data_IF_008123792868
#
_entry.id   IF_008123792868
#
_cell.length_a   1.000
_cell.length_b   1.000
_cell.length_c   1.000
_cell.angle_alpha   90.00
_cell.angle_beta   90.00
_cell.angle_gamma   90.00
#
_symmetry.space_group_name_H-M   'P 1'
#
loop_
_entity.id
_entity.type
_entity.pdbx_description
1 polymer ?
#
# COMPACT_ATOMS: atom_id res chain seq x y z
N UNK A 1 -13.83 -4.94 -6.88
CA UNK A 1 -12.39 -5.53 -7.22
C UNK A 1 -11.50 -6.47 -6.32
N UNK A 2 -10.60 -7.43 -6.64
CA UNK A 2 -9.92 -8.20 -5.89
C UNK A 2 -8.42 -7.69 -6.62
N UNK A 3 -7.43 -7.45 -5.63
CA UNK A 3 -6.44 -7.33 -5.78
C UNK A 3 -5.67 -8.87 -6.10
N UNK A 4 -4.86 -9.26 -7.00
CA UNK A 4 -3.72 -10.30 -7.28
C UNK A 4 -2.89 -10.26 -6.18
N UNK A 5 -2.47 -11.30 -6.24
CA UNK A 5 -1.39 -11.41 -4.92
C UNK A 5 -0.05 -10.50 -5.46
N UNK A 6 0.42 -10.67 -6.44
CA UNK A 6 2.00 -9.31 -7.12
C UNK A 6 1.24 -8.08 -6.87
N UNK A 7 -0.05 -7.41 -7.07
CA UNK A 7 -0.58 -6.28 -6.37
C UNK A 7 -0.49 -6.04 -4.72
N UNK A 8 -0.92 -7.12 -4.05
CA UNK A 8 -1.02 -7.07 -2.93
C UNK A 8 0.77 -7.10 -2.19
N UNK A 9 1.23 -7.75 -2.77
CA UNK A 9 2.71 -7.74 -2.29
C UNK A 9 3.62 -6.47 -3.09
N UNK A 10 3.38 -5.39 -3.74
CA UNK A 10 3.90 -4.56 -4.32
C UNK A 10 2.82 -3.16 -3.08
N UNK A 11 1.72 -3.80 -3.04
CA UNK A 11 0.84 -2.27 -1.94
C UNK A 11 1.85 -3.03 -0.40
N UNK A 12 2.24 -3.67 0.40
CA UNK A 12 2.67 -3.84 1.51
C UNK A 12 4.19 -3.48 0.90
N UNK A 13 4.78 -3.62 0.13
CA UNK A 13 6.40 -3.05 -0.19
C UNK A 13 6.57 -1.50 0.30
N UNK A 14 5.24 -1.39 -1.00
CA UNK A 14 5.57 0.28 -1.00
C UNK A 14 5.06 1.15 0.23
N UNK A 15 4.33 0.91 0.87
CA UNK A 15 3.50 0.73 2.25
C UNK A 15 5.23 1.11 3.27
N UNK A 16 5.67 -0.23 3.73
CA UNK A 16 6.94 -0.57 4.43
C UNK A 16 7.93 0.85 3.64
N UNK A 17 8.14 0.13 2.83
CA UNK A 17 9.41 1.59 2.19
C UNK A 17 9.11 2.79 2.04
N UNK A 18 7.84 3.41 2.04
CA UNK A 18 7.83 4.58 2.66
C UNK A 18 7.50 4.91 3.97
N UNK A 19 7.60 3.70 4.42
CA UNK A 19 7.80 3.89 6.18
C UNK A 19 8.75 4.66 6.67
N UNK A 20 8.55 6.15 7.62
CA UNK A 20 9.45 6.71 8.11
C UNK A 20 9.56 6.66 9.62
N UNK A 21 11.11 6.69 9.99
CA UNK A 21 11.11 6.65 12.01
C UNK A 21 11.23 8.01 11.95
N UNK A 22 10.29 8.36 12.37
CA UNK A 22 10.33 9.74 13.32
C UNK A 22 10.45 9.81 14.73
N UNK A 23 11.83 9.89 15.23
CA UNK A 23 12.26 9.77 16.73
C UNK A 23 12.98 8.34 17.02
N UNK A 24 10.97 7.94 17.42
CA UNK A 24 11.14 6.44 17.65
C UNK A 24 9.93 5.51 16.67
N UNK A 25 9.28 6.18 16.03
CA UNK A 25 8.12 5.75 15.86
C UNK A 25 7.88 5.30 14.17
N UNK A 26 7.51 4.59 13.83
CA UNK A 26 6.69 4.32 12.54
C UNK A 26 6.24 4.91 11.57
N UNK A 27 6.16 5.86 11.07
CA UNK A 27 5.26 6.94 10.38
C UNK A 27 4.99 5.97 8.82
N UNK A 28 4.06 5.59 8.67
CA UNK A 28 3.70 5.25 7.16
C UNK A 28 2.54 6.45 6.13
N UNK A 29 2.67 6.25 5.24
CA UNK A 29 2.24 7.14 4.55
C UNK A 29 1.16 6.53 3.62
N UNK A 30 -0.19 6.13 3.57
CA UNK A 30 -0.77 5.45 2.52
C UNK A 30 -0.88 6.28 1.22
N UNK A 31 -0.66 7.55 1.16
CA UNK A 31 -0.57 8.34 -0.02
C UNK A 31 0.33 7.97 -0.79
N UNK A 32 1.79 8.00 0.08
CA UNK A 32 2.80 7.64 -0.79
C UNK A 32 2.80 6.38 -1.69
N UNK A 33 2.21 5.04 -0.78
CA UNK A 33 2.42 3.62 -1.17
C UNK A 33 1.04 3.96 -2.61
N UNK A 34 0.00 4.81 -2.39
CA UNK A 34 -0.83 4.84 -3.28
C UNK A 34 -0.17 5.47 -4.76
N UNK A 35 0.53 6.75 -4.67
CA UNK A 35 1.37 7.27 -5.72
C UNK A 35 2.22 6.25 -6.43
N UNK A 36 3.29 5.64 -5.80
CA UNK A 36 4.07 4.20 -5.94
C UNK A 36 3.30 3.50 -6.92
N UNK A 37 2.05 2.77 -6.56
CA UNK A 37 1.18 1.77 -6.77
C UNK A 37 0.21 2.31 -8.45
N UNK A 38 0.19 3.72 -8.59
CA UNK A 38 -0.24 4.22 -9.39
C UNK A 38 0.80 4.41 -10.97
N UNK A 39 1.90 4.98 -10.44
CA UNK A 39 3.03 4.17 -11.22
C UNK A 39 2.99 2.98 -12.16
N UNK A 40 2.91 1.64 -11.09
CA UNK A 40 3.42 0.52 -11.31
C UNK A 40 2.07 0.06 -12.34
N UNK A 41 1.00 0.67 -11.97
CA UNK A 41 -0.58 0.70 -12.64
C UNK A 41 -1.29 1.21 -12.73
N UNK A 42 -0.68 2.08 -13.98
CA UNK A 42 -1.28 3.32 -14.60
C UNK A 42 -3.47 2.99 -15.10
N UNK A 43 -3.12 1.92 -15.49
CA UNK A 43 -4.74 1.84 -15.78
C UNK A 43 -5.54 0.88 -14.86
N UNK A 44 -4.40 0.78 -13.81
CA UNK A 44 -5.59 0.17 -12.83
C UNK A 44 -6.51 1.17 -11.90
N UNK A 45 -8.05 1.03 -11.86
CA UNK A 45 -8.94 1.69 -11.24
C UNK A 45 -9.23 1.48 -9.97
N UNK A 46 -8.57 1.89 -9.19
CA UNK A 46 -9.25 1.28 -8.04
C UNK A 46 -9.91 2.38 -6.94
N UNK A 47 -10.84 2.39 -5.66
CA UNK A 47 -11.59 3.02 -4.52
C UNK A 47 -10.37 2.97 -3.45
N UNK A 48 -10.25 3.96 -3.18
CA UNK A 48 -9.62 4.44 -2.04
C UNK A 48 -9.65 3.39 -0.59
N UNK A 49 -10.93 3.53 -0.15
CA UNK A 49 -11.37 2.17 1.06
C UNK A 49 -10.74 1.27 0.50
N UNK A 50 -11.23 0.19 -0.73
CA UNK A 50 -10.86 -0.57 -1.06
C UNK A 50 -8.82 -1.19 -0.77
N UNK A 51 -8.64 0.05 -1.66
CA UNK A 51 -7.15 -0.33 -1.17
C UNK A 51 -6.57 -0.35 -0.11
N UNK A 52 -7.15 0.53 0.94
CA UNK A 52 -6.61 0.95 2.11
C UNK A 52 -7.19 -0.27 3.11
N UNK A 53 -8.49 -0.74 3.23
CA UNK A 53 -8.75 -2.17 3.55
C UNK A 53 -7.71 -3.17 3.24
N UNK A 54 -7.69 -3.82 1.96
CA UNK A 54 -6.50 -4.79 1.39
C UNK A 54 -5.33 -4.75 1.96
N UNK A 55 -4.75 -2.99 2.06
CA UNK A 55 -3.69 -3.17 2.29
C UNK A 55 -3.22 -3.22 4.25
N UNK A 56 -4.66 -3.20 4.86
CA UNK A 56 -4.52 -3.28 6.14
C UNK A 56 -4.98 -4.17 6.61
N UNK A 57 -5.72 -5.45 5.73
CA UNK A 57 -5.64 -6.60 5.72
C UNK A 57 -4.23 -7.58 5.64
N UNK A 58 -3.85 -7.25 4.14
CA UNK A 58 -2.25 -7.62 4.07
C UNK A 58 -1.38 -7.22 5.49
N UNK A 59 -1.38 -6.05 5.68
CA UNK A 59 -0.24 -6.02 7.11
C UNK A 59 -0.43 -6.68 8.11
N UNK A 60 -1.64 -6.49 8.76
CA UNK A 60 -2.22 -7.29 9.84
C UNK A 60 -1.93 -8.79 9.95
N UNK A 61 -1.68 -9.70 8.48
CA UNK A 61 -1.32 -11.06 8.21
C UNK A 61 0.02 -11.18 8.57
N UNK A 62 1.06 -10.70 8.50
CA UNK A 62 2.63 -10.28 9.08
C UNK A 62 2.56 -10.40 10.32
#
# INVERSE_FOLDING_TARGET
MVFSQQQKILMVEAYLRNGRKVEVVWEYSISACIEEFRIKFPEMLFEYEKFQQTLDLCVTNF
#
